data_IF_726619281754
#
_entry.id   IF_726619281754
#
_cell.length_a   1.000
_cell.length_b   1.000
_cell.length_c   1.000
_cell.angle_alpha   90.00
_cell.angle_beta   90.00
_cell.angle_gamma   90.00
#
_symmetry.space_group_name_H-M   'P 1'
#
loop_
_entity.id
_entity.type
_entity.pdbx_description
1 polymer ?
#
# COMPACT_ATOMS: atom_id res chain seq x y z
N UNK A 1 -6.68 -1.01 25.82
CA UNK A 1 -7.52 -1.30 26.68
C UNK A 1 -7.03 -3.26 26.75
N UNK A 2 -7.67 -4.01 26.55
CA UNK A 2 -7.75 -5.11 26.69
C UNK A 2 -6.02 -6.16 27.03
N UNK A 3 -5.00 -5.24 26.21
CA UNK A 3 -4.01 -5.75 26.48
C UNK A 3 -2.74 -5.44 27.55
N UNK A 4 -3.67 -3.95 28.75
CA UNK A 4 -3.39 -3.60 29.85
C UNK A 4 -4.26 -4.50 30.64
N UNK A 5 -5.04 -4.64 30.79
CA UNK A 5 -6.03 -5.74 31.43
C UNK A 5 -5.06 -7.07 31.65
N UNK A 6 -5.18 -7.64 30.67
CA UNK A 6 -4.59 -9.00 30.64
C UNK A 6 -2.81 -8.95 30.88
N UNK A 7 -2.11 -7.48 31.23
CA UNK A 7 -0.74 -7.55 31.39
C UNK A 7 0.03 -8.21 30.20
N UNK A 8 -0.77 -7.77 28.91
CA UNK A 8 -0.32 -8.83 27.55
C UNK A 8 0.74 -7.79 26.97
N UNK A 9 1.42 -8.32 26.01
CA UNK A 9 2.39 -8.04 24.78
C UNK A 9 1.33 -7.68 23.75
N UNK A 10 1.77 -6.66 23.11
CA UNK A 10 0.88 -6.14 21.99
C UNK A 10 1.54 -6.40 20.67
N UNK A 11 1.51 -7.13 19.82
CA UNK A 11 1.94 -7.29 18.39
C UNK A 11 1.26 -6.82 17.13
N UNK A 12 1.65 -6.50 16.19
CA UNK A 12 0.88 -5.93 14.67
C UNK A 12 2.19 -7.01 13.70
N UNK A 13 0.93 -7.27 12.50
CA UNK A 13 1.85 -7.96 11.51
C UNK A 13 1.68 -9.76 11.68
N UNK A 14 0.73 -9.81 12.24
CA UNK A 14 0.38 -11.50 12.27
C UNK A 14 0.36 -12.37 10.63
N UNK A 15 1.06 -13.21 10.72
CA UNK A 15 1.16 -13.64 9.57
C UNK A 15 0.89 -14.89 9.24
N UNK A 16 0.87 -15.83 10.59
CA UNK A 16 0.83 -16.68 10.86
C UNK A 16 0.80 -17.50 11.85
N UNK A 17 -0.14 -18.28 12.14
CA UNK A 17 -1.28 -19.11 13.88
C UNK A 17 -0.79 -20.49 14.27
N UNK A 18 -0.42 -20.75 14.80
CA UNK A 18 0.04 -21.96 15.11
C UNK A 18 0.07 -23.08 16.68
N UNK A 19 -0.20 -23.70 16.66
CA UNK A 19 -0.21 -24.41 18.28
C UNK A 19 0.67 -23.86 18.66
N UNK A 20 0.93 -23.26 20.08
CA UNK A 20 2.22 -22.73 20.86
C UNK A 20 2.97 -21.83 20.13
N UNK A 21 2.92 -21.15 18.73
CA UNK A 21 3.74 -20.20 18.22
C UNK A 21 2.86 -19.35 17.31
N UNK A 22 3.37 -18.00 16.93
CA UNK A 22 3.14 -17.19 16.28
C UNK A 22 4.20 -16.55 15.30
N UNK A 23 3.98 -16.28 13.61
CA UNK A 23 5.17 -15.62 13.54
C UNK A 23 4.70 -14.14 12.56
N UNK A 24 5.72 -13.30 13.09
CA UNK A 24 4.81 -11.81 13.07
C UNK A 24 5.70 -11.32 11.99
N UNK A 25 5.54 -9.84 11.53
CA UNK A 25 6.29 -9.09 10.52
C UNK A 25 6.93 -7.97 11.72
N UNK A 26 7.59 -7.46 11.90
CA UNK A 26 8.08 -6.09 12.15
C UNK A 26 8.64 -5.29 11.14
N UNK A 27 9.06 -3.82 11.84
CA UNK A 27 9.88 -2.92 10.83
C UNK A 27 9.31 -2.65 9.63
N UNK A 28 7.61 -3.11 9.08
CA UNK A 28 7.38 -2.68 7.94
C UNK A 28 7.47 -3.91 7.46
N UNK A 29 7.96 -5.34 7.82
CA UNK A 29 7.61 -5.96 6.93
C UNK A 29 9.40 -7.16 6.65
N UNK A 30 10.10 -5.92 7.29
CA UNK A 30 12.15 -6.35 6.91
C UNK A 30 12.29 -7.73 7.75
N UNK A 31 11.32 -7.40 8.96
CA UNK A 31 12.15 -8.75 9.92
C UNK A 31 11.05 -9.80 10.23
N UNK A 32 11.14 -10.78 10.11
CA UNK A 32 10.11 -11.75 10.42
C UNK A 32 10.78 -12.30 12.06
N UNK A 33 9.52 -12.58 12.89
CA UNK A 33 9.99 -12.82 14.36
C UNK A 33 8.71 -13.90 14.94
N UNK A 34 9.51 -15.05 15.28
CA UNK A 34 8.93 -16.06 15.64
C UNK A 34 8.49 -15.93 16.96
N UNK A 35 7.30 -16.13 17.81
CA UNK A 35 6.81 -16.17 19.15
C UNK A 35 6.40 -17.07 19.60
N UNK A 36 7.20 -17.40 20.58
CA UNK A 36 6.34 -18.40 21.62
C UNK A 36 5.16 -18.33 22.19
N UNK A 37 4.03 -18.76 22.08
CA UNK A 37 2.74 -18.66 23.16
C UNK A 37 3.06 -19.20 24.25
N UNK A 38 3.58 -18.52 25.36
CA UNK A 38 3.42 -19.35 26.67
C UNK A 38 2.60 -18.22 27.69
N UNK A 39 2.23 -17.30 27.21
CA UNK A 39 1.65 -16.60 27.95
C UNK A 39 0.12 -15.72 26.83
N UNK A 40 -0.54 -14.84 27.55
CA UNK A 40 -1.22 -14.01 26.40
C UNK A 40 -0.38 -13.06 25.61
N UNK A 41 -1.18 -12.87 24.48
CA UNK A 41 -0.72 -12.20 23.67
C UNK A 41 -1.81 -11.68 22.85
N UNK A 42 -1.69 -10.03 22.65
CA UNK A 42 -3.00 -9.66 21.89
C UNK A 42 -2.00 -9.24 20.38
N UNK A 43 -3.14 -9.46 19.42
CA UNK A 43 -2.42 -9.15 17.96
C UNK A 43 -3.82 -8.13 17.82
N UNK A 44 -2.92 -7.17 16.68
CA UNK A 44 -3.50 -6.32 15.80
C UNK A 44 -3.62 -7.03 14.69
N UNK A 45 -4.71 -7.25 14.17
CA UNK A 45 -4.84 -7.77 13.12
C UNK A 45 -5.71 -6.99 11.97
N UNK A 46 -5.21 -7.01 10.83
CA UNK A 46 -6.26 -6.18 9.38
C UNK A 46 -7.27 -7.19 9.35
N UNK A 47 -8.20 -6.93 9.36
CA UNK A 47 -9.74 -7.41 7.82
C UNK A 47 -8.94 -8.56 7.43
N UNK A 48 -9.21 -9.73 7.60
CA UNK A 48 -8.98 -10.71 6.56
C UNK A 48 -9.71 -10.89 5.52
N UNK A 49 -9.92 -11.35 4.11
CA UNK A 49 -10.60 -11.62 3.12
C UNK A 49 -11.83 -12.68 3.81
N UNK A 50 -12.33 -13.23 2.84
CA UNK A 50 -13.80 -13.76 3.24
C UNK A 50 -13.11 -15.29 3.91
N UNK A 51 -13.44 -15.79 4.93
CA UNK A 51 -12.62 -16.94 5.22
C UNK A 51 -13.91 -18.26 4.56
N UNK A 52 -13.65 -19.27 3.95
CA UNK A 52 -14.31 -20.63 3.54
C UNK A 52 -14.48 -21.57 4.52
N UNK A 53 -15.78 -21.09 5.41
CA UNK A 53 -16.23 -22.14 6.06
C UNK A 53 -17.32 -21.55 7.10
N UNK A 54 -17.69 -22.64 7.90
CA UNK A 54 -19.08 -22.26 8.41
C UNK A 54 -18.74 -20.88 9.45
N UNK A 55 -19.60 -19.79 9.11
CA UNK A 55 -19.65 -18.04 10.43
C UNK A 55 -19.64 -19.55 11.72
N UNK A 56 -18.63 -18.36 12.44
CA UNK A 56 -19.18 -19.16 13.80
C UNK A 56 -20.56 -18.36 14.30
N UNK A 57 -20.70 -18.92 15.26
CA UNK A 57 -22.12 -18.57 16.12
C UNK A 57 -21.12 -17.05 16.87
N UNK A 58 -21.90 -15.71 16.37
CA UNK A 58 -21.84 -14.52 16.45
C UNK A 58 -22.19 -14.34 18.00
N UNK A 59 -21.25 -14.34 19.34
CA UNK A 59 -21.51 -13.88 20.53
C UNK A 59 -21.27 -12.30 20.95
N UNK A 60 -22.50 -11.88 20.77
CA UNK A 60 -22.64 -10.42 20.90
C UNK A 60 -22.20 -9.95 22.24
N UNK A 61 -20.80 -9.58 22.37
CA UNK A 61 -20.45 -9.05 23.53
C UNK A 61 -20.50 -7.50 24.33
N UNK A 62 -21.96 -7.15 25.05
CA UNK A 62 -21.43 -5.64 25.18
C UNK A 62 -20.44 -5.21 26.21
N UNK A 63 -19.26 -4.55 25.68
CA UNK A 63 -18.12 -4.04 26.54
C UNK A 63 -18.65 -2.31 26.41
N UNK A 64 -18.89 -1.91 27.65
CA UNK A 64 -19.03 -0.43 27.84
C UNK A 64 -17.49 0.11 28.14
N UNK A 65 -16.60 1.15 27.33
CA UNK A 65 -15.34 1.39 27.06
C UNK A 65 -15.59 2.49 27.43
N UNK A 66 -15.49 3.18 28.88
CA UNK A 66 -14.98 4.22 29.56
C UNK A 66 -13.58 4.86 29.34
N UNK A 67 -13.66 5.84 28.41
CA UNK A 67 -12.53 7.22 27.86
C UNK A 67 -12.17 7.10 26.18
N UNK A 68 -13.34 7.17 25.66
CA UNK A 68 -13.20 7.81 24.62
C UNK A 68 -14.63 8.20 23.76
N UNK A 69 -14.65 9.37 24.00
CA UNK A 69 -15.97 9.88 23.31
C UNK A 69 -15.33 10.09 21.54
N UNK A 70 -16.39 10.15 20.65
CA UNK A 70 -15.99 10.58 19.52
C UNK A 70 -16.74 11.91 19.29
N UNK A 71 -16.21 13.10 19.19
CA UNK A 71 -16.53 14.01 18.94
C UNK A 71 -16.83 14.68 17.94
N UNK A 72 -16.32 14.29 17.19
CA UNK A 72 -16.67 14.83 15.34
C UNK A 72 -16.01 13.44 14.77
N UNK A 73 -17.13 13.25 13.34
CA UNK A 73 -16.86 12.44 12.44
C UNK A 73 -17.29 13.11 11.35
N UNK A 74 -16.11 13.37 10.60
CA UNK A 74 -16.29 13.48 9.30
C UNK A 74 -16.73 12.27 8.03
N UNK A 75 -17.40 12.34 7.28
CA UNK A 75 -17.37 11.68 6.20
C UNK A 75 -16.36 11.83 5.27
N UNK A 76 -15.26 10.90 5.30
CA UNK A 76 -14.86 11.17 3.35
C UNK A 76 -15.69 11.71 2.49
N UNK A 77 -15.46 12.34 1.94
CA UNK A 77 -16.27 12.59 0.33
C UNK A 77 -16.60 11.04 0.05
N UNK A 78 -17.36 11.02 -0.90
CA UNK A 78 -17.81 9.96 -1.50
C UNK A 78 -16.42 9.69 -3.01
N UNK A 79 -15.98 10.85 -3.29
CA UNK A 79 -15.06 10.66 -4.33
C UNK A 79 -13.46 10.63 -3.62
N UNK A 80 -13.13 10.10 -2.64
CA UNK A 80 -11.81 9.68 -2.27
C UNK A 80 -11.62 8.58 -2.31
N UNK A 81 -10.75 8.64 -3.57
CA UNK A 81 -9.84 7.25 -3.98
C UNK A 81 -9.08 6.41 -3.37
N UNK A 82 -9.62 5.47 -3.45
CA UNK A 82 -9.37 3.85 -2.31
C UNK A 82 -8.42 3.19 -2.88
N UNK A 83 -7.13 4.22 -2.94
CA UNK A 83 -5.68 2.98 -3.27
C UNK A 83 -5.91 1.62 -2.92
N UNK A 84 -6.20 1.09 -1.63
CA UNK A 84 -5.77 -0.14 -0.87
C UNK A 84 -7.25 -1.31 -1.53
N UNK A 85 -7.80 -0.34 -2.13
CA UNK A 85 -9.13 -1.04 -3.08
C UNK A 85 -9.00 -1.34 -4.55
N UNK A 86 -8.13 -0.54 -5.10
CA UNK A 86 -7.73 -0.45 -6.78
C UNK A 86 -7.14 -1.71 -7.00
N UNK A 87 -7.33 -2.02 -8.21
CA UNK A 87 -7.08 -2.95 -8.91
C UNK A 87 -5.82 -2.57 -10.02
N UNK A 88 -5.80 -1.70 -10.57
CA UNK A 88 -4.20 -1.09 -11.03
C UNK A 88 -4.32 0.31 -10.71
N UNK A 89 -2.59 0.57 -10.90
CA UNK A 89 -2.03 1.81 -9.75
C UNK A 89 -1.09 2.82 -11.17
N UNK A 90 -1.24 3.31 -11.31
CA UNK A 90 -0.19 4.13 -11.97
C UNK A 90 0.70 5.13 -10.86
N UNK A 91 1.90 4.97 -10.51
CA UNK A 91 2.52 5.38 -9.35
C UNK A 91 3.56 6.38 -10.07
N UNK A 92 3.22 7.76 -9.92
CA UNK A 92 4.56 8.69 -10.04
C UNK A 92 5.54 9.05 -9.33
N UNK A 93 6.48 9.08 -9.21
CA UNK A 93 7.62 9.81 -8.94
C UNK A 93 8.74 11.48 -9.66
N UNK A 94 9.52 11.31 -8.74
CA UNK A 94 10.37 12.40 -9.56
C UNK A 94 11.45 12.55 -10.33
N UNK A 95 11.08 11.66 -11.29
CA UNK A 95 10.91 11.65 -12.80
C UNK A 95 10.53 12.27 -13.31
N UNK A 96 9.23 12.71 -12.94
CA UNK A 96 8.37 14.36 -13.41
C UNK A 96 9.08 15.09 -12.97
N UNK A 97 9.44 16.04 -14.05
CA UNK A 97 10.08 17.52 -14.16
C UNK A 97 9.23 18.83 -13.15
N UNK A 98 7.92 18.35 -13.75
CA UNK A 98 6.81 19.66 -13.56
C UNK A 98 5.43 19.33 -13.15
N UNK A 99 4.36 19.69 -12.44
CA UNK A 99 3.13 19.32 -12.10
C UNK A 99 2.38 19.31 -12.92
N UNK A 100 2.94 19.97 -14.05
CA UNK A 100 1.61 20.14 -15.51
C UNK A 100 1.77 18.79 -16.25
N UNK A 101 2.76 18.36 -16.10
CA UNK A 101 3.69 16.89 -16.93
C UNK A 101 2.92 15.44 -16.64
N UNK A 102 2.38 15.83 -15.23
CA UNK A 102 1.43 14.72 -14.60
C UNK A 102 0.19 14.06 -15.57
N UNK A 103 0.05 14.77 -16.23
CA UNK A 103 -0.84 14.84 -17.36
C UNK A 103 -1.07 13.46 -18.38
N UNK A 104 -0.10 13.10 -18.76
CA UNK A 104 0.87 11.81 -19.50
C UNK A 104 0.26 10.59 -18.89
N UNK A 105 0.86 11.39 -17.13
CA UNK A 105 0.43 9.70 -16.30
C UNK A 105 -1.11 9.57 -16.20
N UNK A 106 -2.05 10.46 -15.92
CA UNK A 106 -3.49 10.62 -16.19
C UNK A 106 -3.97 10.08 -17.18
N UNK A 107 -3.25 10.21 -18.66
CA UNK A 107 -3.72 10.07 -19.98
C UNK A 107 -3.33 8.33 -19.74
N UNK A 108 -2.69 7.46 -19.20
CA UNK A 108 -2.76 6.45 -18.93
C UNK A 108 -3.25 5.54 -18.18
N UNK A 109 -3.64 6.51 -17.16
CA UNK A 109 -4.18 5.60 -16.02
C UNK A 109 -5.73 5.64 -16.76
N UNK A 110 -6.37 6.65 -16.89
CA UNK A 110 -7.60 6.58 -17.90
C UNK A 110 -7.66 5.24 -18.70
N UNK A 111 -6.63 4.97 -19.98
CA UNK A 111 -6.80 4.03 -20.66
C UNK A 111 -6.52 2.33 -19.78
N UNK A 112 -5.66 2.48 -18.89
CA UNK A 112 -6.21 1.13 -18.20
C UNK A 112 -6.80 1.12 -17.24
N UNK A 113 -7.96 2.11 -16.87
CA UNK A 113 -8.63 2.05 -15.42
C UNK A 113 -8.16 1.92 -14.37
N UNK A 114 -7.04 2.90 -14.06
CA UNK A 114 -6.10 3.20 -12.99
C UNK A 114 -6.24 3.99 -12.17
N UNK A 115 -6.47 4.08 -10.55
CA UNK A 115 -6.26 4.88 -10.22
C UNK A 115 -4.82 5.77 -9.89
N UNK A 116 -4.05 7.01 -9.87
CA UNK A 116 -3.15 7.47 -9.69
C UNK A 116 -2.47 7.33 -7.89
N UNK A 117 -1.65 7.46 -8.02
CA UNK A 117 -0.40 7.45 -7.17
C UNK A 117 0.76 8.17 -6.90
N UNK A 118 1.19 8.25 -5.92
CA UNK A 118 2.76 8.79 -6.09
C UNK A 118 3.87 8.52 -4.96
N UNK A 119 5.29 8.59 -5.26
CA UNK A 119 5.80 8.59 -4.00
C UNK A 119 5.71 9.42 -2.88
N UNK A 120 6.00 9.10 -2.06
CA UNK A 120 6.25 10.70 -0.81
C UNK A 120 7.06 11.76 -1.12
N UNK A 121 7.96 12.18 -1.84
CA UNK A 121 8.38 13.74 -2.33
C UNK A 121 7.23 14.20 -3.04
N UNK A 122 6.60 13.14 -3.70
CA UNK A 122 5.39 14.59 -4.79
C UNK A 122 4.12 14.51 -3.78
N UNK A 123 3.94 14.13 -2.90
CA UNK A 123 3.12 14.57 -1.59
C UNK A 123 3.43 15.36 -0.77
N UNK A 124 4.27 15.59 -0.31
CA UNK A 124 5.04 15.77 1.21
C UNK A 124 6.25 16.83 0.69
N UNK A 125 7.10 16.50 -0.28
CA UNK A 125 7.97 17.91 -0.62
C UNK A 125 7.15 18.83 -1.33
N UNK A 126 6.66 18.43 -2.87
CA UNK A 126 6.40 19.35 -4.10
C UNK A 126 4.39 19.50 -3.66
N UNK A 127 4.19 18.48 -2.70
CA UNK A 127 2.25 18.94 -2.84
C UNK A 127 2.11 18.82 -4.15
N UNK A 128 2.52 17.93 -5.15
CA UNK A 128 1.85 17.55 -6.65
C UNK A 128 0.24 16.83 -6.57
N UNK A 129 0.63 15.94 -5.46
CA UNK A 129 -1.00 14.94 -4.58
C UNK A 129 -1.08 15.34 -3.35
N UNK A 130 -2.03 14.54 -3.45
CA UNK A 130 -2.67 14.88 -1.62
C UNK A 130 -1.83 13.77 -0.89
N UNK A 131 -1.56 13.91 0.56
CA UNK A 131 -0.92 12.76 1.33
C UNK A 131 -1.65 11.59 1.33
N UNK A 132 -2.93 11.39 0.70
CA UNK A 132 -3.39 10.18 1.13
C UNK A 132 -3.37 9.51 -0.45
N UNK A 133 -2.64 9.86 -1.23
CA UNK A 133 -2.01 9.39 -2.71
C UNK A 133 -0.81 8.69 -2.66
N UNK A 134 0.34 8.72 -1.71
CA UNK A 134 1.48 8.47 -1.47
C UNK A 134 1.49 7.22 -1.31
N UNK A 135 1.99 6.42 -1.64
CA UNK A 135 2.70 4.61 -1.30
C UNK A 135 3.53 4.99 -1.05
N UNK A 136 4.15 4.11 0.25
CA UNK A 136 5.11 3.64 1.40
C UNK A 136 4.54 3.17 2.57
N UNK A 137 5.98 3.16 3.47
CA UNK A 137 5.54 2.66 5.36
C UNK A 137 4.92 3.46 5.77
N UNK A 138 4.90 4.48 5.65
CA UNK A 138 3.79 5.76 5.91
C UNK A 138 3.13 6.34 5.71
N UNK A 139 2.51 5.64 3.91
CA UNK A 139 1.54 5.73 3.52
C UNK A 139 0.33 4.79 3.11
N UNK A 140 0.07 4.93 1.77
CA UNK A 140 -0.68 3.82 1.26
C UNK A 140 -0.49 2.57 1.33
N UNK A 141 -0.95 1.75 2.11
CA UNK A 141 -0.47 -0.04 1.44
C UNK A 141 -1.39 -0.45 0.70
N UNK A 142 -1.11 -1.02 -0.58
CA UNK A 142 -1.16 -1.49 -1.84
C UNK A 142 -1.09 -3.04 -2.23
N UNK A 143 -2.60 -3.52 -2.92
CA UNK A 143 -1.96 -4.80 -3.54
C UNK A 143 -2.52 -5.17 -4.58
N UNK A 144 -2.43 -4.20 -5.59
CA UNK A 144 -3.15 -3.94 -7.04
C UNK A 144 -2.69 -5.73 -8.27
N UNK A 145 -3.54 -5.70 -8.89
CA UNK A 145 -3.18 -6.28 -9.96
C UNK A 145 -2.54 -5.94 -11.02
N UNK A 146 -2.30 -4.90 -11.12
CA UNK A 146 -1.02 -3.74 -11.69
C UNK A 146 -0.57 -2.63 -10.99
N UNK A 147 0.86 -2.61 -10.88
CA UNK A 147 1.54 -1.52 -10.74
C UNK A 147 2.50 -1.20 -11.44
N UNK A 148 2.12 -0.26 -11.89
CA UNK A 148 3.32 0.51 -12.72
C UNK A 148 4.05 2.27 -11.96
N UNK A 149 5.09 1.63 -11.45
CA UNK A 149 5.95 2.58 -11.09
C UNK A 149 6.97 3.63 -12.16
N UNK A 150 6.42 4.67 -12.42
CA UNK A 150 6.88 5.62 -13.16
C UNK A 150 8.24 6.64 -12.47
N UNK A 151 9.40 6.65 -12.87
CA UNK A 151 10.19 8.15 -12.48
C UNK A 151 10.17 7.33 -10.90
N UNK A 152 10.00 6.76 -10.19
CA UNK A 152 10.51 6.07 -9.08
C UNK A 152 11.80 5.33 -8.87
N UNK A 153 12.24 5.48 -7.84
CA UNK A 153 13.71 5.03 -7.55
C UNK A 153 13.53 3.57 -7.00
N UNK A 154 12.56 3.83 -6.27
CA UNK A 154 12.35 2.01 -5.41
C UNK A 154 13.44 2.17 -4.50
N UNK A 155 13.53 3.45 -3.61
CA UNK A 155 13.85 3.03 -2.21
C UNK A 155 13.01 1.88 -1.60
N UNK A 156 13.21 1.46 -0.06
CA UNK A 156 12.70 0.19 0.54
C UNK A 156 11.53 0.89 1.07
N UNK A 157 11.08 1.87 1.56
CA UNK A 157 10.15 2.80 2.16
C UNK A 157 8.92 2.98 0.81
N UNK A 158 9.36 2.93 -0.37
CA UNK A 158 8.39 3.42 -0.60
C UNK A 158 8.19 1.59 -1.58
N UNK A 159 8.90 0.30 -1.42
CA UNK A 159 8.74 -0.78 -1.82
C UNK A 159 8.25 -1.65 -0.79
N UNK A 160 8.04 -1.05 0.11
CA UNK A 160 7.08 -1.53 1.28
C UNK A 160 6.01 -1.51 1.36
N UNK A 161 5.66 -0.18 0.53
CA UNK A 161 3.81 0.15 0.03
C UNK A 161 3.38 -0.24 -0.94
N UNK A 162 4.00 -1.37 -1.91
CA UNK A 162 3.93 -1.55 -3.20
C UNK A 162 4.19 -3.71 -3.50
N UNK A 163 5.10 -4.01 -2.40
CA UNK A 163 5.41 -5.19 -2.61
C UNK A 163 4.26 -6.44 -2.31
N UNK A 164 3.22 -5.91 -2.52
CA UNK A 164 2.07 -7.21 -2.52
C UNK A 164 1.09 -7.12 -3.97
N UNK A 165 1.84 -6.11 -5.21
CA UNK A 165 0.93 -6.34 -6.05
C UNK A 165 1.39 -7.71 -6.90
N UNK A 166 0.75 -7.93 -7.70
CA UNK A 166 0.28 -9.00 -8.51
C UNK A 166 1.54 -9.14 -9.66
N UNK A 167 1.52 -7.61 -10.36
CA UNK A 167 2.82 -7.73 -11.30
C UNK A 167 2.80 -6.14 -11.11
N UNK A 168 4.29 -6.32 -10.99
CA UNK A 168 4.56 -4.34 -11.12
C UNK A 168 5.57 -4.41 -12.30
N UNK A 169 4.96 -3.17 -12.92
CA UNK A 169 5.93 -2.69 -14.72
C UNK A 169 6.65 -1.42 -13.82
N UNK A 170 7.96 -1.28 -14.12
CA UNK A 170 8.74 -0.41 -13.65
C UNK A 170 9.22 0.59 -15.02
N UNK A 171 9.78 1.67 -14.94
CA UNK A 171 9.30 2.97 -15.97
C UNK A 171 10.76 4.04 -15.54
N UNK A 172 12.30 3.65 -15.43
CA UNK A 172 12.87 4.51 -15.43
C UNK A 172 13.96 4.71 -16.21
N UNK A 173 14.71 6.12 -16.15
CA UNK A 173 15.79 6.46 -16.88
C UNK A 173 16.86 6.05 -16.72
N UNK A 174 16.93 5.82 -15.09
CA UNK A 174 18.33 5.48 -14.90
C UNK A 174 18.20 3.49 -14.58
N UNK A 175 19.24 2.92 -15.39
CA UNK A 175 19.36 1.20 -15.59
C UNK A 175 19.42 0.90 -14.35
N UNK A 176 20.19 1.94 -13.04
CA UNK A 176 20.83 0.84 -11.88
C UNK A 176 19.85 1.46 -10.74
N UNK A 177 18.70 2.09 -10.64
CA UNK A 177 17.49 2.07 -10.40
C UNK A 177 17.12 0.44 -9.53
N UNK A 178 16.80 1.04 -8.00
CA UNK A 178 16.12 -0.26 -7.63
C UNK A 178 15.22 -0.84 -7.47
N UNK A 179 14.40 0.27 -7.86
CA UNK A 179 12.77 -0.03 -8.54
C UNK A 179 12.63 -1.63 -9.27
N UNK A 180 14.14 -1.62 -10.60
CA UNK A 180 13.88 -2.58 -11.43
C UNK A 180 13.94 -4.38 -10.59
N UNK A 181 14.56 -3.94 -9.37
CA UNK A 181 14.79 -5.39 -8.92
C UNK A 181 13.69 -5.98 -8.27
N UNK A 182 12.35 -4.93 -8.05
CA UNK A 182 11.19 -5.27 -7.58
C UNK A 182 10.54 -5.28 -9.00
N UNK A 183 10.26 -5.31 -10.07
CA UNK A 183 9.77 -5.34 -10.90
C UNK A 183 10.00 -6.36 -11.70
N UNK A 184 8.41 -7.22 -12.24
CA UNK A 184 8.32 -8.14 -13.16
C UNK A 184 8.91 -7.79 -14.67
N UNK A 185 8.41 -6.67 -15.03
CA UNK A 185 8.84 -5.86 -16.24
C UNK A 185 9.70 -3.97 -15.96
N UNK A 186 10.83 -3.93 -16.86
CA UNK A 186 11.21 -2.96 -16.28
C UNK A 186 11.84 -2.03 -18.01
N UNK A 187 11.41 -1.23 -18.35
CA UNK A 187 11.92 0.13 -19.07
C UNK A 187 12.40 1.29 -18.86
N UNK A 188 13.63 0.50 -19.46
CA UNK A 188 15.01 1.63 -19.47
C UNK A 188 14.68 2.46 -20.48
N UNK A 189 14.00 3.60 -20.01
CA UNK A 189 13.98 5.04 -20.72
C UNK A 189 13.15 6.12 -20.19
N UNK A 190 13.46 7.38 -21.18
CA UNK A 190 12.24 8.74 -20.79
C UNK A 190 11.04 8.12 -20.59
N UNK A 191 10.35 8.92 -19.48
CA UNK A 191 8.85 8.79 -19.13
C UNK A 191 8.55 9.32 -20.28
N UNK A 192 8.47 10.72 -20.22
CA UNK A 192 7.56 11.39 -21.69
C UNK A 192 7.95 10.80 -23.08
N UNK A 193 8.63 10.34 -23.52
CA UNK A 193 9.14 9.24 -24.51
C UNK A 193 7.87 7.74 -24.35
N UNK A 194 8.39 6.96 -23.22
CA UNK A 194 7.53 6.02 -22.90
C UNK A 194 6.25 6.19 -22.75
N UNK A 195 5.63 6.95 -21.97
CA UNK A 195 4.25 6.67 -21.55
C UNK A 195 3.41 7.25 -22.58
N UNK A 196 3.65 7.94 -23.85
CA UNK A 196 2.54 8.75 -24.67
C UNK A 196 2.51 7.34 -25.64
N UNK A 197 3.51 6.57 -26.08
CA UNK A 197 3.66 5.93 -26.75
C UNK A 197 2.71 4.01 -25.98
N UNK A 198 2.86 3.75 -24.86
CA UNK A 198 2.60 3.08 -24.20
C UNK A 198 0.69 3.11 -24.33
N UNK A 199 0.32 4.78 -23.95
CA UNK A 199 -1.21 5.09 -23.69
C UNK A 199 -1.59 4.61 -25.63
N UNK A 200 -0.73 4.91 -26.41
CA UNK A 200 -1.32 4.81 -27.49
C UNK A 200 -1.41 3.17 -27.83
N UNK A 201 -0.42 2.51 -27.65
CA UNK A 201 -0.43 0.89 -27.87
C UNK A 201 -1.70 0.43 -27.26
N UNK A 202 -2.22 0.97 -26.02
CA UNK A 202 -2.82 0.37 -25.29
C UNK A 202 -4.74 0.99 -25.82
N UNK A 203 -4.76 1.88 -26.50
CA UNK A 203 -5.90 2.39 -27.24
C UNK A 203 -6.43 2.01 -28.36
N UNK A 204 -5.69 0.81 -29.23
CA UNK A 204 -5.74 0.12 -30.03
C UNK A 204 -6.82 -1.08 -29.56
#
# INVERSE_FOLDING_TARGET
AVAVQLDAPIYRGLQELEAGKATVLQLGGVLEQTLSLSTPIVFVCEPGGPSEGPCPELTQVSATVDGATVVSSDKAGSQATNLAAAKRIVACGRGFREEADLHIAHDLAAQLGAELACSRPLAEGVSWFEKKLYVGISGAQVSPELYIAVGISGQLQHVVGMNKSQTVVAINSDSDAPIFEQADYGIVGDLYAVLPELTKALAR
#
